data_IF_168618535298
#
_entry.id   IF_168618535298
#
_cell.length_a   1.000
_cell.length_b   1.000
_cell.length_c   1.000
_cell.angle_alpha   90.00
_cell.angle_beta   90.00
_cell.angle_gamma   90.00
#
_symmetry.space_group_name_H-M   'P 1'
#
loop_
_entity.id
_entity.type
_entity.pdbx_description
1 polymer ?
#
# COMPACT_ATOMS: atom_id res chain seq x y z
N UNK A 1 16.52 7.39 1.36
CA UNK A 1 15.66 6.63 1.95
C UNK A 1 16.01 5.31 1.23
N UNK A 2 15.78 4.17 1.93
CA UNK A 2 15.14 3.07 1.05
C UNK A 2 14.54 2.81 0.57
N UNK A 3 14.79 1.56 -0.64
CA UNK A 3 13.42 1.53 -1.62
C UNK A 3 12.22 1.04 -0.65
N UNK A 4 12.08 0.35 0.48
CA UNK A 4 11.45 0.01 1.23
C UNK A 4 10.76 1.08 2.05
N UNK A 5 11.10 2.11 2.56
CA UNK A 5 11.00 3.10 2.72
C UNK A 5 10.33 3.69 2.10
N UNK A 6 10.34 3.93 0.84
CA UNK A 6 9.46 4.85 -0.02
C UNK A 6 8.49 4.40 -0.55
N UNK A 7 8.54 2.73 -0.73
CA UNK A 7 7.22 2.25 -0.98
C UNK A 7 6.53 2.24 0.34
N UNK A 8 6.67 2.26 1.23
CA UNK A 8 5.76 2.60 2.65
C UNK A 8 5.32 4.28 2.53
N UNK A 9 6.21 4.91 2.17
CA UNK A 9 5.72 6.36 2.44
C UNK A 9 4.87 6.63 1.51
N UNK A 10 4.84 5.73 0.06
CA UNK A 10 3.91 5.56 -1.31
C UNK A 10 2.20 5.31 -0.66
N UNK A 11 2.53 4.09 -0.35
CA UNK A 11 1.56 3.66 0.43
C UNK A 11 0.64 4.25 1.76
N UNK A 12 1.45 5.03 2.29
CA UNK A 12 0.88 5.54 3.21
C UNK A 12 0.14 6.71 3.08
N UNK A 13 0.48 7.18 2.20
CA UNK A 13 -0.32 8.57 1.33
C UNK A 13 -1.83 8.00 0.69
N UNK A 14 -2.18 6.65 0.49
CA UNK A 14 -3.06 6.09 -0.17
C UNK A 14 -3.70 6.25 1.19
N UNK A 15 -2.99 5.24 2.40
CA UNK A 15 -4.10 5.20 3.59
C UNK A 15 -4.51 6.31 4.36
N UNK A 16 -3.84 7.60 4.29
CA UNK A 16 -4.68 8.23 4.63
C UNK A 16 -6.15 8.76 4.35
N UNK A 17 -6.77 8.07 3.53
CA UNK A 17 -8.04 8.27 3.67
C UNK A 17 -9.25 7.31 4.56
N UNK A 18 -8.18 6.27 5.35
CA UNK A 18 -8.96 5.66 6.01
C UNK A 18 -8.92 5.76 7.96
N UNK A 19 -9.75 5.86 8.21
CA UNK A 19 -9.92 6.02 9.93
C UNK A 19 -8.58 5.26 10.07
N UNK A 20 -7.90 5.46 11.23
CA UNK A 20 -7.06 5.06 11.83
C UNK A 20 -7.61 3.90 13.11
N UNK A 21 -7.42 2.75 13.65
CA UNK A 21 -5.70 2.47 13.38
C UNK A 21 -6.05 1.53 12.01
N UNK A 22 -5.10 1.24 11.21
CA UNK A 22 -4.85 0.39 10.27
C UNK A 22 -3.68 0.38 10.01
N UNK A 23 -3.13 -1.49 9.59
CA UNK A 23 -1.71 -1.76 9.43
C UNK A 23 -1.57 -1.76 7.95
N UNK A 24 -0.04 -1.66 7.72
CA UNK A 24 0.63 -1.69 6.49
C UNK A 24 1.34 -2.31 6.60
N UNK A 25 1.23 -3.31 5.08
CA UNK A 25 2.13 -4.27 5.26
C UNK A 25 3.07 -4.28 3.88
N UNK A 26 4.32 -4.53 3.65
CA UNK A 26 4.64 -4.71 1.94
C UNK A 26 5.00 -6.14 2.35
N UNK A 27 4.14 -6.50 1.25
CA UNK A 27 4.42 -7.95 1.20
C UNK A 27 5.14 -8.44 0.32
N UNK A 28 5.66 -7.59 -1.08
CA UNK A 28 7.22 -8.42 -1.75
C UNK A 28 7.10 -7.00 -2.84
N UNK A 29 9.01 -6.91 -2.61
CA UNK A 29 9.53 -5.97 -3.73
C UNK A 29 10.14 -6.49 -4.74
N UNK A 30 10.57 -6.49 -5.43
CA UNK A 30 11.15 -6.52 -6.94
C UNK A 30 11.63 -5.65 -7.62
N UNK A 31 12.70 -4.90 -7.56
CA UNK A 31 13.05 -3.96 -7.91
C UNK A 31 12.40 -2.51 -8.13
N UNK A 32 11.43 -2.69 -9.19
CA UNK A 32 11.02 -1.56 -9.20
C UNK A 32 10.06 -1.54 -9.04
N UNK A 33 9.12 -2.68 -8.18
CA UNK A 33 8.12 -2.72 -8.62
C UNK A 33 7.79 -3.29 -6.93
N UNK A 34 6.35 -3.01 -6.70
CA UNK A 34 6.18 -3.96 -4.64
C UNK A 34 4.42 -4.39 -4.95
N UNK A 35 4.42 -4.61 -3.97
CA UNK A 35 2.66 -5.12 -3.99
C UNK A 35 2.99 -5.00 -2.05
N UNK A 36 2.11 -3.93 -1.86
CA UNK A 36 1.52 -3.88 -0.29
C UNK A 36 -0.26 -4.06 0.19
N UNK A 37 -0.31 -4.52 1.65
CA UNK A 37 -1.29 -4.76 2.10
C UNK A 37 -1.95 -3.56 2.88
N UNK A 38 -2.99 -3.02 2.77
CA UNK A 38 -3.51 -1.77 4.09
C UNK A 38 -4.64 -3.23 4.49
N UNK A 39 -4.47 -2.99 5.98
CA UNK A 39 -5.70 -4.02 6.54
C UNK A 39 -6.23 -2.75 7.52
N UNK A 40 -7.35 -2.45 7.45
CA UNK A 40 -8.44 -1.61 7.97
C UNK A 40 -9.71 -2.12 9.12
N UNK A 41 -10.24 -1.57 9.77
CA UNK A 41 -11.58 -2.17 10.25
C UNK A 41 -12.32 -2.98 9.36
N UNK A 42 -12.38 -1.96 8.13
CA UNK A 42 -13.51 -2.05 7.21
C UNK A 42 -13.14 -2.75 5.48
N UNK A 43 -11.68 -2.37 5.29
CA UNK A 43 -11.52 -2.97 4.41
C UNK A 43 -10.12 -3.71 4.30
N UNK A 44 -9.90 -5.02 3.12
CA UNK A 44 -8.53 -5.19 3.13
C UNK A 44 -8.20 -4.66 1.76
N UNK A 45 -6.94 -3.82 1.40
CA UNK A 45 -6.41 -3.56 -0.12
C UNK A 45 -5.13 -4.00 -0.22
N UNK A 46 -5.26 -4.77 -1.11
CA UNK A 46 -3.95 -4.82 -2.26
C UNK A 46 -3.48 -3.77 -2.86
N UNK A 47 -2.34 -2.65 -2.67
CA UNK A 47 -1.74 -2.20 -3.87
C UNK A 47 -0.72 -2.15 -4.58
N UNK A 48 -0.78 -1.91 -5.89
CA UNK A 48 0.51 -2.52 -6.64
C UNK A 48 1.47 -0.88 -6.46
N UNK A 49 2.89 -0.77 -6.47
CA UNK A 49 3.54 0.40 -6.84
C UNK A 49 4.50 0.20 -7.69
N UNK A 50 4.99 1.03 -8.27
CA UNK A 50 5.84 0.78 -9.25
C UNK A 50 6.93 1.80 -9.16
N UNK A 51 7.95 2.04 -9.20
CA UNK A 51 9.50 3.09 -9.56
C UNK A 51 9.50 3.67 -11.17
N UNK A 52 9.26 5.14 -11.48
CA UNK A 52 9.72 5.67 -12.80
C UNK A 52 10.45 6.72 -12.02
N UNK A 53 11.88 6.39 -12.53
CA UNK A 53 12.96 7.05 -12.00
C UNK A 53 13.32 7.44 -10.73
N UNK A 54 12.89 8.36 -10.34
CA UNK A 54 13.21 8.35 -9.03
C UNK A 54 12.01 8.08 -7.89
N UNK A 55 10.56 7.84 -8.46
CA UNK A 55 9.21 8.19 -7.85
C UNK A 55 8.79 6.89 -8.17
N UNK A 56 7.96 6.56 -6.62
CA UNK A 56 7.09 5.12 -6.60
C UNK A 56 6.04 5.86 -7.16
N UNK A 57 5.21 5.11 -7.44
CA UNK A 57 3.62 5.74 -7.79
C UNK A 57 2.75 4.64 -7.76
N UNK A 58 1.98 5.05 -7.09
CA UNK A 58 0.15 4.14 -6.96
C UNK A 58 -0.17 3.70 -8.51
N UNK A 59 -0.26 2.31 -9.20
CA UNK A 59 -0.83 2.35 -9.92
C UNK A 59 -1.75 1.35 -9.55
N UNK A 60 -2.91 0.85 -8.87
CA UNK A 60 -3.83 0.23 -8.90
C UNK A 60 -3.83 -0.28 -7.49
N UNK A 61 -5.31 -0.40 -6.83
CA UNK A 61 -5.72 -0.84 -5.81
C UNK A 61 -6.52 -1.94 -6.19
N UNK A 62 -6.86 -3.29 -5.65
CA UNK A 62 -7.37 -4.53 -4.99
C UNK A 62 -8.19 -4.12 -3.99
N UNK A 63 -9.12 -4.08 -3.65
CA UNK A 63 -9.58 -4.18 -2.25
C UNK A 63 -11.12 -4.56 -2.00
N UNK A 64 -11.64 -5.11 -0.78
CA UNK A 64 -12.93 -5.65 -0.77
C UNK A 64 -12.81 -5.67 0.68
N UNK A 65 -14.38 -5.17 1.39
CA UNK A 65 -14.60 -5.11 2.23
C UNK A 65 -14.80 -6.22 3.26
N UNK A 66 -14.40 -6.19 4.41
CA UNK A 66 -14.39 -7.57 5.55
C UNK A 66 -15.33 -7.80 5.83
N UNK A 67 -15.83 -9.06 5.70
CA UNK A 67 -17.16 -9.80 6.13
C UNK A 67 -17.48 -9.45 7.52
N UNK A 68 -18.68 -9.13 7.92
CA UNK A 68 -18.79 -9.53 9.07
C UNK A 68 -18.39 -7.53 10.18
N UNK A 69 -18.42 -6.75 9.24
CA UNK A 69 -18.17 -5.10 9.61
C UNK A 69 -19.02 -4.33 8.78
#
# INVERSE_FOLDING_TARGET
MSREEMVTATAAGYGRRYEKPYELSILNVFQDIATVRIFSSAYMDYLHVARFGDRWLLLNVLWQRRPGR
#
